data_IF_786699183204
#
_entry.id   IF_786699183204
#
_cell.length_a   1.000
_cell.length_b   1.000
_cell.length_c   1.000
_cell.angle_alpha   90.00
_cell.angle_beta   90.00
_cell.angle_gamma   90.00
#
_symmetry.space_group_name_H-M   'P 1'
#
loop_
_entity.id
_entity.type
_entity.pdbx_description
1 polymer ?
#
# COMPACT_ATOMS: atom_id res chain seq x y z
N UNK A 1 -2.01 7.65 -4.05
CA UNK A 1 -2.52 5.94 -4.66
C UNK A 1 -1.49 6.07 -5.71
N UNK A 2 -1.22 4.58 -6.25
CA UNK A 2 -0.33 3.86 -7.22
C UNK A 2 -1.44 2.91 -8.35
N UNK A 3 -0.61 2.70 -8.84
CA UNK A 3 -1.26 1.67 -10.27
C UNK A 3 -0.07 0.72 -9.96
N UNK A 4 -0.92 -0.75 -9.48
CA UNK A 4 -0.68 -2.25 -9.45
C UNK A 4 -0.40 -2.90 -10.21
N UNK A 5 0.04 -3.80 -11.08
CA UNK A 5 -0.11 -4.35 -12.26
C UNK A 5 -0.47 -5.62 -11.56
N UNK A 6 -1.98 -6.11 -11.76
CA UNK A 6 -1.62 -8.05 -11.89
C UNK A 6 -0.88 -8.61 -12.49
N UNK A 7 -1.08 -10.42 -12.66
CA UNK A 7 -0.48 -10.75 -13.37
C UNK A 7 -0.80 -11.01 -15.02
N UNK A 8 -1.68 -10.33 -15.30
CA UNK A 8 -2.09 -10.22 -17.00
C UNK A 8 -2.05 -9.10 -17.44
N UNK A 9 -1.00 -8.16 -16.83
CA UNK A 9 -0.55 -6.79 -16.66
C UNK A 9 -1.78 -5.83 -16.55
N UNK A 10 -3.06 -6.15 -15.98
CA UNK A 10 -3.99 -5.28 -15.89
C UNK A 10 -3.67 -4.18 -14.71
N UNK A 11 -3.80 -3.09 -14.66
CA UNK A 11 -3.83 -2.10 -13.47
C UNK A 11 -4.77 -2.00 -12.47
N UNK A 12 -4.32 -1.59 -11.22
CA UNK A 12 -5.09 -1.33 -10.64
C UNK A 12 -4.93 -0.81 -9.28
N UNK A 13 -5.59 0.42 -9.30
CA UNK A 13 -5.46 1.59 -8.45
C UNK A 13 -5.47 0.77 -6.31
N UNK A 14 -4.65 1.50 -6.04
CA UNK A 14 -3.95 1.02 -4.80
C UNK A 14 -3.58 2.28 -3.97
N UNK A 15 -4.14 2.20 -2.51
CA UNK A 15 -3.37 3.17 -1.73
C UNK A 15 -2.01 2.60 -0.92
N UNK A 16 -0.97 3.42 -1.08
CA UNK A 16 -0.03 3.05 -0.55
C UNK A 16 0.61 4.27 0.62
N UNK A 17 1.18 3.69 1.59
CA UNK A 17 1.82 4.05 3.11
C UNK A 17 3.42 4.45 2.13
N UNK A 18 3.85 5.37 2.67
CA UNK A 18 5.40 5.72 2.17
C UNK A 18 5.85 6.01 3.91
N UNK A 19 6.63 5.11 4.18
CA UNK A 19 7.40 5.14 5.78
C UNK A 19 8.67 5.15 5.65
N UNK A 20 9.49 5.69 5.61
CA UNK A 20 10.84 5.75 5.65
C UNK A 20 11.71 5.10 6.92
N UNK A 21 10.45 5.42 7.65
CA UNK A 21 11.19 4.54 9.24
C UNK A 21 10.95 2.87 9.13
N UNK A 22 10.69 2.39 7.75
CA UNK A 22 10.46 0.97 8.15
C UNK A 22 11.60 0.26 7.13
N UNK A 23 11.62 -0.68 7.96
CA UNK A 23 13.22 -1.97 6.96
C UNK A 23 12.49 -2.69 6.04
N UNK A 24 11.65 -2.97 5.93
CA UNK A 24 11.04 -3.58 5.12
C UNK A 24 9.45 -3.01 4.88
N UNK A 25 9.23 -3.35 3.08
CA UNK A 25 7.69 -3.09 2.81
C UNK A 25 6.79 -4.52 2.64
N UNK A 26 6.02 -4.26 2.52
CA UNK A 26 4.59 -4.73 2.94
C UNK A 26 3.59 -4.91 2.14
N UNK A 27 2.81 -5.85 2.09
CA UNK A 27 1.52 -6.02 1.30
C UNK A 27 0.12 -6.83 1.69
N UNK A 28 -1.10 -6.21 1.22
CA UNK A 28 -1.86 -7.56 2.21
C UNK A 28 -2.25 -8.62 1.40
N UNK A 29 -2.46 -9.63 1.82
CA UNK A 29 -2.51 -10.58 1.56
C UNK A 29 -4.30 -10.62 0.50
N UNK A 30 -5.08 -9.82 0.78
CA UNK A 30 -6.34 -9.46 0.18
C UNK A 30 -5.58 -8.84 -1.07
N UNK A 31 -4.81 -7.99 -1.26
CA UNK A 31 -4.56 -7.59 -2.67
C UNK A 31 -3.59 -8.06 -3.14
N UNK A 32 -2.77 -9.02 -2.99
CA UNK A 32 -2.22 -9.98 -3.57
C UNK A 32 -2.77 -11.21 -4.30
N UNK A 33 -3.44 -11.40 -3.07
CA UNK A 33 -5.38 -12.17 -4.12
C UNK A 33 -5.96 -11.89 -5.21
N UNK A 34 -5.86 -10.58 -5.10
CA UNK A 34 -6.78 -9.74 -6.20
C UNK A 34 -5.71 -9.86 -7.64
N UNK A 35 -4.65 -9.71 -7.18
CA UNK A 35 -3.81 -9.57 -8.48
C UNK A 35 -3.55 -10.77 -8.94
N UNK A 36 -3.18 -11.75 -8.66
CA UNK A 36 -2.92 -13.31 -8.64
C UNK A 36 -1.60 -13.59 -8.67
N UNK A 37 -0.49 -12.26 -8.72
CA UNK A 37 0.79 -12.63 -8.39
C UNK A 37 1.12 -13.88 -7.95
N UNK A 38 2.45 -14.92 -8.72
CA UNK A 38 3.30 -15.27 -8.09
C UNK A 38 3.99 -15.36 -6.64
N UNK A 39 3.85 -15.92 -5.50
CA UNK A 39 4.04 -15.51 -4.47
C UNK A 39 5.73 -16.47 -4.41
N UNK A 40 6.71 -16.35 -3.60
CA UNK A 40 7.83 -16.38 -3.00
C UNK A 40 7.99 -16.92 -1.44
N UNK A 41 8.36 -17.97 -1.22
CA UNK A 41 8.32 -18.32 0.31
C UNK A 41 9.92 -17.35 0.86
N UNK A 42 9.35 -16.30 1.70
CA UNK A 42 10.23 -15.78 2.45
C UNK A 42 9.64 -15.11 3.75
N UNK A 43 10.34 -15.50 4.82
CA UNK A 43 10.11 -15.84 6.36
C UNK A 43 10.77 -14.18 7.00
N UNK A 44 9.97 -13.37 7.32
CA UNK A 44 10.58 -12.25 8.45
C UNK A 44 10.00 -12.21 9.50
N UNK A 45 10.36 -11.98 10.94
CA UNK A 45 9.23 -11.14 12.11
C UNK A 45 9.41 -10.13 11.95
N UNK A 46 8.44 -9.52 11.85
CA UNK A 46 8.31 -7.67 11.77
C UNK A 46 7.37 -7.67 12.83
N UNK A 47 8.31 -6.44 13.74
CA UNK A 47 8.30 -5.73 14.80
C UNK A 47 7.15 -4.14 14.75
N UNK A 48 6.83 -3.50 15.29
CA UNK A 48 6.30 -2.55 15.20
C UNK A 48 5.07 -2.21 14.36
N UNK A 49 4.10 -2.85 13.58
CA UNK A 49 2.93 -3.09 13.22
C UNK A 49 2.22 -2.79 13.56
N UNK A 50 1.88 -2.18 14.88
CA UNK A 50 0.96 -1.32 15.69
C UNK A 50 -0.06 -2.95 16.51
N UNK A 51 0.40 -3.91 16.41
CA UNK A 51 0.06 -5.27 17.68
C UNK A 51 0.83 -5.23 18.59
N UNK A 52 0.75 -5.98 19.34
CA UNK A 52 1.44 -5.93 20.97
C UNK A 52 2.26 -7.24 20.31
N UNK A 53 1.97 -8.43 19.40
CA UNK A 53 3.12 -9.10 19.14
C UNK A 53 3.73 -9.26 17.79
N UNK A 54 4.90 -9.70 17.39
CA UNK A 54 5.66 -9.54 16.06
C UNK A 54 4.58 -10.19 14.72
N UNK A 55 4.58 -10.31 13.95
CA UNK A 55 3.40 -10.45 12.49
C UNK A 55 4.49 -11.31 12.04
N UNK A 56 4.41 -12.70 12.11
CA UNK A 56 5.06 -13.25 10.99
C UNK A 56 5.17 -13.59 9.38
N UNK A 57 5.63 -13.02 8.31
CA UNK A 57 5.27 -13.37 6.97
C UNK A 57 6.00 -14.75 6.69
N UNK A 58 5.40 -15.59 5.67
CA UNK A 58 5.76 -16.62 5.18
C UNK A 58 6.09 -16.68 3.84
N UNK A 59 5.40 -15.80 2.94
CA UNK A 59 5.59 -15.43 1.46
C UNK A 59 6.07 -13.87 1.59
N UNK A 60 7.02 -13.41 0.29
CA UNK A 60 6.56 -12.26 -0.49
C UNK A 60 6.20 -12.55 -1.91
N UNK A 61 6.17 -10.95 -2.40
CA UNK A 61 5.81 -10.65 -3.97
C UNK A 61 6.84 -9.82 -4.43
N UNK A 62 7.08 -9.72 -5.81
CA UNK A 62 7.57 -9.05 -6.23
C UNK A 62 6.54 -8.09 -7.21
N UNK A 63 6.06 -6.75 -7.37
CA UNK A 63 5.23 -6.03 -7.65
C UNK A 63 5.93 -4.75 -8.69
N UNK A 64 5.18 -4.97 -9.87
CA UNK A 64 5.18 -3.06 -10.53
C UNK A 64 4.13 -2.10 -10.22
N UNK A 65 4.63 -1.43 -9.18
CA UNK A 65 4.06 -0.06 -9.19
C UNK A 65 4.24 1.20 -9.87
N UNK A 66 3.25 1.93 -10.23
CA UNK A 66 3.40 2.89 -11.36
C UNK A 66 2.63 4.36 -10.80
N UNK A 67 3.08 5.47 -10.49
CA UNK A 67 2.37 6.67 -10.65
C UNK A 67 1.30 6.79 -11.39
N UNK A 68 0.05 6.94 -10.68
CA UNK A 68 -1.14 7.64 -11.28
C UNK A 68 -0.76 8.60 -12.46
N UNK A 69 0.35 10.05 -12.54
CA UNK A 69 0.45 10.88 -13.02
C UNK A 69 1.39 11.00 -13.61
N UNK A 70 1.80 10.01 -13.86
CA UNK A 70 3.54 9.43 -14.86
C UNK A 70 3.30 7.93 -15.53
N UNK A 71 4.36 7.93 -16.37
CA UNK A 71 5.03 6.91 -16.85
C UNK A 71 5.99 6.12 -15.73
N UNK A 72 6.48 6.92 -15.01
CA UNK A 72 7.41 5.83 -14.12
C UNK A 72 6.74 4.70 -13.09
N UNK A 73 7.24 3.61 -13.08
CA UNK A 73 7.43 2.23 -13.37
C UNK A 73 8.50 1.76 -11.88
N UNK A 74 8.03 0.94 -10.52
CA UNK A 74 9.39 0.92 -9.88
C UNK A 74 8.74 -0.42 -9.39
N UNK A 75 9.85 -1.88 -9.56
CA UNK A 75 9.15 -2.96 -9.19
C UNK A 75 10.05 -2.91 -7.84
N UNK A 76 9.18 -3.43 -7.17
CA UNK A 76 8.96 -3.31 -5.09
C UNK A 76 9.04 -4.96 -4.93
N UNK A 77 9.85 -5.57 -3.89
CA UNK A 77 9.88 -6.43 -3.33
C UNK A 77 8.99 -6.27 -1.84
N UNK A 78 7.60 -6.81 -1.47
CA UNK A 78 6.77 -6.95 -0.34
C UNK A 78 6.84 -8.06 0.01
N UNK A 79 6.85 -8.19 1.63
CA UNK A 79 6.52 -9.38 2.40
C UNK A 79 4.91 -9.19 2.31
N UNK A 80 4.00 -10.47 2.29
CA UNK A 80 2.57 -10.93 2.95
C UNK A 80 2.56 -10.55 3.74
N UNK A 81 1.20 -9.83 4.29
CA UNK A 81 0.81 -9.85 5.68
C UNK A 81 -1.03 -10.26 5.18
N UNK A 82 -1.24 -10.59 6.60
CA UNK A 82 -3.04 -10.44 6.29
C UNK A 82 -3.66 -9.31 6.49
N UNK A 83 -3.09 -8.48 7.49
CA UNK A 83 -3.79 -7.35 7.82
C UNK A 83 -2.30 -5.62 8.07
N UNK A 84 -2.25 -4.91 6.89
CA UNK A 84 -1.76 -3.93 7.18
C UNK A 84 -1.38 -3.10 8.27
N UNK A 85 -2.77 -1.95 8.51
CA UNK A 85 -2.92 -1.34 9.33
C UNK A 85 -4.45 -1.09 9.33
N UNK A 86 -4.81 -0.30 10.35
CA UNK A 86 -6.21 0.07 10.55
C UNK A 86 -6.79 0.50 9.28
N UNK A 87 -8.04 1.04 9.06
CA UNK A 87 -8.55 1.48 7.93
C UNK A 87 -7.93 3.25 7.76
N UNK A 88 -7.61 3.66 6.58
CA UNK A 88 -7.11 5.31 6.88
C UNK A 88 -7.60 6.15 5.95
N UNK A 89 -8.04 7.30 6.00
CA UNK A 89 -7.93 7.87 7.50
C UNK A 89 -9.25 7.07 8.27
N UNK A 90 -9.11 6.88 9.58
CA UNK A 90 -10.20 7.05 10.63
C UNK A 90 -11.31 7.36 10.78
N UNK A 91 -11.08 8.46 10.16
CA UNK A 91 -11.93 9.38 10.31
C UNK A 91 -12.42 10.47 9.65
N UNK A 92 -13.14 11.49 9.20
CA UNK A 92 -13.14 12.17 8.45
C UNK A 92 -12.46 13.68 8.83
N UNK A 93 -11.46 13.91 7.69
CA UNK A 93 -10.51 14.96 7.85
C UNK A 93 -11.08 16.66 7.50
N UNK A 94 -10.98 17.47 8.02
CA UNK A 94 -11.60 18.80 7.70
C UNK A 94 -10.32 19.14 6.96
N UNK A 95 -10.99 19.74 5.48
CA UNK A 95 -9.98 20.06 4.73
C UNK A 95 -10.17 21.89 4.17
N UNK A 96 -10.30 22.49 5.15
CA UNK A 96 -11.06 23.88 5.70
C UNK A 96 -9.60 24.68 5.74
N UNK A 97 -8.48 24.41 6.43
CA UNK A 97 -7.40 24.77 6.66
C UNK A 97 -6.34 23.78 5.51
N UNK A 98 -6.75 23.00 4.45
CA UNK A 98 -6.04 22.27 3.56
C UNK A 98 -6.18 23.16 2.32
N UNK A 99 -6.72 24.43 1.99
CA UNK A 99 -6.80 24.98 0.87
C UNK A 99 -5.92 24.66 -0.40
N UNK A 100 -4.21 25.07 0.49
CA UNK A 100 -3.50 24.92 -0.10
C UNK A 100 -2.89 23.55 -0.77
N UNK A 101 -3.47 22.45 -0.78
CA UNK A 101 -3.51 21.06 -1.56
C UNK A 101 -4.84 21.28 -2.20
N UNK A 102 -5.48 22.55 -2.55
CA UNK A 102 -6.23 21.74 -3.95
C UNK A 102 -5.61 22.15 -5.16
N UNK A 103 -4.39 22.78 -5.05
CA UNK A 103 -3.52 23.47 -6.13
C UNK A 103 -2.69 22.27 -6.99
N UNK A 104 -2.62 21.20 -5.89
CA UNK A 104 -1.83 20.27 -6.18
C UNK A 104 -2.05 19.05 -6.58
N UNK A 105 -1.65 17.87 -7.25
CA UNK A 105 -1.92 16.82 -7.52
C UNK A 105 -1.76 15.67 -6.86
N UNK A 106 -2.35 15.63 -5.80
CA UNK A 106 -2.84 14.46 -4.76
C UNK A 106 -2.94 13.27 -5.31
N UNK A 107 -1.57 12.26 -4.28
CA UNK A 107 -1.45 10.78 -4.75
C UNK A 107 -3.36 10.07 -4.35
N UNK A 108 -3.72 10.81 -3.56
CA UNK A 108 -5.33 10.25 -3.11
C UNK A 108 -5.90 11.41 -3.03
N UNK A 109 -6.96 11.27 -4.50
CA UNK A 109 -8.32 12.46 -4.21
C UNK A 109 -9.53 12.41 -3.49
N UNK A 110 -9.14 11.06 -2.59
CA UNK A 110 -10.26 10.95 -1.22
C UNK A 110 -9.41 10.66 0.28
N UNK A 111 -8.47 11.12 0.23
CA UNK A 111 -7.52 11.25 1.46
C UNK A 111 -8.53 11.85 3.17
N UNK A 112 -9.39 11.86 2.66
CA UNK A 112 -9.68 12.93 3.67
C UNK A 112 -10.84 12.53 4.33
N UNK A 113 -11.21 11.41 3.46
CA UNK A 113 -12.75 10.20 3.47
C UNK A 113 -12.02 8.68 4.26
N UNK A 114 -12.58 8.86 4.95
CA UNK A 114 -12.50 7.17 5.45
C UNK A 114 -13.14 6.12 4.86
N UNK A 115 -11.83 5.25 4.60
CA UNK A 115 -12.16 4.18 4.11
C UNK A 115 -12.83 2.88 4.44
N UNK A 116 -14.38 2.72 4.51
CA UNK A 116 -15.18 1.60 5.30
C UNK A 116 -15.09 0.45 4.27
#
# INVERSE_FOLDING_TARGET
MVIVFDSSGQGHDCAVLLDSGSEATFISESLVNKLRIKRSNARINAKGLGSSEAAVTRDSVSVNIASIYGADCLLVDAFILNKLTSDLPSELVSVKDLSYLCSTNLADHNFSIPSI
#
